data_IF_014387011869
#
_entry.id   IF_014387011869
#
_cell.length_a   1.000
_cell.length_b   1.000
_cell.length_c   1.000
_cell.angle_alpha   90.00
_cell.angle_beta   90.00
_cell.angle_gamma   90.00
#
_symmetry.space_group_name_H-M   'P 1'
#
loop_
_entity.id
_entity.type
_entity.pdbx_description
1 polymer ?
#
# COMPACT_ATOMS: atom_id res chain seq x y z
N UNK A 1 15.67 -0.04 33.55
CA UNK A 1 15.21 -0.97 31.83
C UNK A 1 14.12 -0.68 31.55
N UNK A 2 14.32 -0.36 30.44
CA UNK A 2 12.75 0.23 30.00
C UNK A 2 12.43 -0.23 28.53
N UNK A 3 11.88 -0.91 28.41
CA UNK A 3 11.58 -1.54 27.61
C UNK A 3 10.96 -0.93 25.84
N UNK A 4 12.30 -0.39 25.15
CA UNK A 4 12.24 0.41 23.72
C UNK A 4 11.10 -0.73 22.86
N UNK A 5 11.27 -2.25 22.43
CA UNK A 5 10.89 -2.15 21.11
C UNK A 5 9.36 -3.35 21.65
N UNK A 6 8.09 -2.89 21.05
CA UNK A 6 7.50 -4.00 20.42
C UNK A 6 8.45 -4.93 20.43
N UNK A 7 7.13 -6.27 20.61
CA UNK A 7 6.96 -7.30 20.40
C UNK A 7 7.81 -7.58 19.08
N UNK A 8 8.78 -9.00 18.72
CA UNK A 8 9.20 -9.54 17.51
C UNK A 8 8.01 -9.94 16.74
N UNK A 9 7.47 -9.99 16.01
CA UNK A 9 6.67 -10.82 15.11
C UNK A 9 7.41 -11.67 14.11
N UNK A 10 6.66 -12.30 14.46
CA UNK A 10 7.03 -14.18 13.22
C UNK A 10 6.94 -13.77 12.03
N UNK A 11 8.06 -13.26 10.64
CA UNK A 11 7.95 -12.51 9.61
C UNK A 11 8.26 -13.60 8.50
N UNK A 12 7.83 -14.16 7.88
CA UNK A 12 7.51 -15.42 6.81
C UNK A 12 8.62 -15.17 5.37
N UNK A 13 9.05 -14.00 5.37
CA UNK A 13 9.89 -13.57 4.48
C UNK A 13 11.47 -13.16 4.29
N UNK A 14 11.78 -13.38 4.13
CA UNK A 14 13.71 -12.83 4.24
C UNK A 14 13.43 -11.30 4.19
N UNK A 15 12.84 -10.60 3.37
CA UNK A 15 12.59 -9.41 2.70
C UNK A 15 12.48 -8.48 4.15
N UNK A 16 11.12 -8.65 4.39
CA UNK A 16 10.52 -8.47 6.17
C UNK A 16 11.32 -8.46 6.96
N UNK A 17 12.31 -9.84 7.31
CA UNK A 17 13.33 -9.61 8.32
C UNK A 17 14.38 -8.89 7.98
N UNK A 18 15.11 -8.73 6.86
CA UNK A 18 16.14 -7.42 6.68
C UNK A 18 15.72 -5.92 6.92
N UNK A 19 14.23 -5.61 6.66
CA UNK A 19 13.51 -4.33 6.77
C UNK A 19 13.60 -3.97 8.87
N UNK A 20 13.12 -5.33 9.14
CA UNK A 20 13.20 -5.07 10.72
C UNK A 20 14.42 -4.78 11.28
N UNK A 21 15.81 -6.03 10.88
CA UNK A 21 16.96 -5.53 11.07
C UNK A 21 17.53 -4.32 10.58
N UNK A 22 16.64 -3.53 9.98
CA UNK A 22 17.39 -1.66 9.58
C UNK A 22 16.55 -0.97 10.38
N UNK A 23 15.41 -1.38 10.84
CA UNK A 23 14.78 -0.69 12.50
C UNK A 23 15.11 -0.76 13.72
N UNK A 24 15.73 -1.89 13.81
CA UNK A 24 16.55 -2.12 15.48
C UNK A 24 17.68 -1.19 14.78
N UNK A 25 18.53 -1.37 13.97
CA UNK A 25 19.95 -0.58 13.38
C UNK A 25 19.36 0.78 14.05
N UNK A 26 18.68 1.48 13.53
CA UNK A 26 18.40 2.54 13.72
C UNK A 26 17.82 3.32 14.98
N UNK A 27 17.44 2.07 15.33
CA UNK A 27 16.80 2.67 17.44
C UNK A 27 18.51 2.53 18.09
N UNK A 28 19.07 1.32 17.63
CA UNK A 28 20.44 1.83 18.46
C UNK A 28 21.46 2.70 18.20
N UNK A 29 20.98 3.43 16.99
CA UNK A 29 22.06 4.75 16.32
C UNK A 29 21.15 6.32 17.28
N UNK A 30 20.26 5.81 17.40
CA UNK A 30 19.36 7.01 17.91
C UNK A 30 19.62 6.89 19.72
N UNK A 31 19.40 5.99 20.18
CA UNK A 31 19.64 5.49 21.62
C UNK A 31 21.37 5.84 22.00
N UNK A 32 22.23 5.44 21.21
CA UNK A 32 23.91 5.15 21.40
C UNK A 32 24.11 7.15 21.13
N UNK A 33 23.70 7.33 19.91
CA UNK A 33 24.74 8.56 19.33
C UNK A 33 23.63 10.11 19.67
N UNK A 34 22.22 9.94 19.95
CA UNK A 34 21.61 11.24 20.31
C UNK A 34 21.05 11.56 18.95
N UNK A 35 20.87 10.31 17.85
CA UNK A 35 20.51 10.88 16.52
C UNK A 35 18.42 10.56 16.64
N UNK A 36 17.79 11.79 15.97
CA UNK A 36 16.50 11.54 15.93
C UNK A 36 16.07 10.90 14.78
N UNK A 37 15.32 10.05 14.58
CA UNK A 37 14.62 9.11 13.23
C UNK A 37 12.93 9.15 13.20
N UNK A 38 12.55 8.94 11.77
CA UNK A 38 11.45 8.55 11.70
C UNK A 38 11.59 7.23 10.42
N UNK A 39 11.05 6.50 11.14
CA UNK A 39 10.38 5.04 10.25
C UNK A 39 9.02 4.95 10.01
N UNK A 40 9.05 5.04 8.59
CA UNK A 40 7.47 4.78 8.14
C UNK A 40 7.48 3.10 7.59
N UNK A 41 6.25 2.54 7.71
CA UNK A 41 5.27 1.64 7.21
C UNK A 41 4.44 1.58 6.51
N UNK A 42 4.46 1.44 5.73
CA UNK A 42 3.67 1.90 4.47
C UNK A 42 2.27 0.75 4.21
N UNK A 43 1.38 1.07 3.70
CA UNK A 43 0.72 -0.15 3.32
C UNK A 43 0.65 0.13 1.52
N UNK A 44 -0.05 -0.45 0.71
CA UNK A 44 0.66 -0.56 -0.86
C UNK A 44 0.26 0.79 -1.26
N UNK A 45 1.04 1.59 -1.95
CA UNK A 45 1.00 2.93 -2.19
C UNK A 45 0.27 3.34 -3.87
N UNK A 46 -0.82 4.03 -4.27
CA UNK A 46 -1.45 4.21 -5.57
C UNK A 46 -1.05 5.72 -5.81
N UNK A 47 -1.25 5.93 -7.25
CA UNK A 47 -1.19 7.09 -7.64
C UNK A 47 -0.06 7.96 -8.92
N UNK A 48 0.39 8.84 -9.05
CA UNK A 48 1.26 9.38 -10.24
C UNK A 48 2.71 8.22 -9.65
N UNK A 49 2.92 8.07 -11.07
CA UNK A 49 3.65 7.10 -11.43
C UNK A 49 4.03 5.37 -10.27
N UNK A 50 2.55 4.98 -10.34
CA UNK A 50 2.46 4.07 -10.08
C UNK A 50 2.73 2.64 -11.59
N UNK A 51 3.73 2.03 -11.65
CA UNK A 51 4.67 1.25 -12.89
C UNK A 51 4.02 -0.19 -12.43
N UNK A 52 3.50 -0.81 -11.42
CA UNK A 52 3.22 -2.29 -10.84
C UNK A 52 1.78 -2.32 -10.09
N UNK A 53 1.39 -3.20 -9.72
CA UNK A 53 0.18 -3.71 -8.98
C UNK A 53 -0.69 -3.78 -9.86
N UNK A 54 -1.94 -4.23 -8.71
CA UNK A 54 -3.13 -4.63 -9.25
C UNK A 54 -4.18 -3.54 -10.32
N UNK A 55 -4.38 -2.60 -9.69
CA UNK A 55 -4.47 -1.41 -10.58
C UNK A 55 -4.39 -1.29 -11.80
N UNK A 56 -2.49 -1.53 -12.30
CA UNK A 56 -2.14 -1.05 -13.78
C UNK A 56 -1.92 -2.66 -14.23
N UNK A 57 -2.59 -3.51 -13.33
CA UNK A 57 -2.45 -4.70 -14.37
C UNK A 57 -3.84 -4.98 -14.97
N UNK A 58 -4.87 -4.81 -14.33
CA UNK A 58 -5.84 -4.75 -14.84
C UNK A 58 -6.50 -3.26 -15.94
N UNK A 59 -6.10 -2.46 -15.31
CA UNK A 59 -6.09 -0.81 -16.14
C UNK A 59 -5.55 -1.78 -17.67
N UNK A 60 -4.57 -2.21 -17.44
CA UNK A 60 -3.33 -2.90 -18.93
C UNK A 60 -4.28 -3.98 -19.17
N UNK A 61 -4.77 -4.92 -18.76
CA UNK A 61 -5.72 -6.26 -19.61
C UNK A 61 -7.26 -5.75 -19.97
N UNK A 62 -7.96 -4.81 -19.43
CA UNK A 62 -9.23 -4.11 -19.78
C UNK A 62 -8.71 -3.33 -21.02
N UNK A 63 -7.98 -2.73 -21.23
CA UNK A 63 -7.47 -1.84 -22.01
C UNK A 63 -7.12 -2.47 -23.22
N UNK A 64 -6.22 -3.60 -23.05
CA UNK A 64 -6.09 -4.65 -24.30
C UNK A 64 -7.52 -5.83 -24.67
N UNK A 65 -8.40 -5.92 -23.41
CA UNK A 65 -9.21 -7.13 -24.06
C UNK A 65 -10.14 -6.49 -23.05
N UNK A 66 -11.42 -5.23 -23.78
CA UNK A 66 -12.47 -4.76 -22.90
C UNK A 66 -13.48 -5.97 -22.13
N UNK A 67 -13.76 -6.99 -22.83
CA UNK A 67 -14.65 -8.55 -22.73
C UNK A 67 -14.87 -9.23 -21.78
N UNK A 68 -13.07 -9.26 -21.01
CA UNK A 68 -12.41 -10.13 -20.47
C UNK A 68 -11.27 -9.89 -19.26
N UNK A 69 -11.88 -10.74 -17.90
CA UNK A 69 -10.36 -10.10 -17.21
C UNK A 69 -10.27 -11.26 -16.57
N UNK A 70 -8.89 -11.54 -16.36
CA UNK A 70 -8.55 -12.33 -15.74
C UNK A 70 -8.28 -11.95 -14.15
N UNK A 71 -8.28 -12.86 -13.21
CA UNK A 71 -8.27 -12.23 -11.83
C UNK A 71 -7.20 -13.20 -10.90
N UNK A 72 -6.61 -13.00 -10.30
CA UNK A 72 -5.75 -14.28 -9.96
C UNK A 72 -6.35 -14.43 -8.25
N UNK A 73 -6.55 -15.71 -8.14
CA UNK A 73 -6.96 -15.98 -6.99
C UNK A 73 -8.72 -16.28 -7.10
N UNK A 74 -9.39 -15.55 -5.72
CA UNK A 74 -10.91 -15.46 -6.01
C UNK A 74 -11.58 -14.44 -6.32
N UNK A 75 -10.38 -13.03 -5.53
CA UNK A 75 -11.09 -11.73 -5.84
C UNK A 75 -11.39 -11.15 -3.93
N UNK A 76 -11.48 -12.21 -3.44
CA UNK A 76 -11.85 -11.69 -2.11
C UNK A 76 -10.66 -11.40 -1.07
N UNK A 77 -9.23 -11.34 -2.10
CA UNK A 77 -8.18 -10.86 -1.23
C UNK A 77 -8.72 -9.08 -0.88
N UNK A 78 -8.49 -8.58 0.22
CA UNK A 78 -8.16 -7.91 1.10
C UNK A 78 -6.57 -7.09 0.91
N UNK A 79 -6.92 -6.01 0.76
CA UNK A 79 -5.85 -4.88 0.68
C UNK A 79 -5.95 -3.51 0.80
N UNK A 80 -5.32 -2.97 1.54
CA UNK A 80 -5.41 -1.59 2.21
C UNK A 80 -4.27 -0.75 1.01
N UNK A 81 -4.62 0.47 1.14
CA UNK A 81 -4.04 1.45 -0.22
C UNK A 81 -3.91 2.83 0.25
N UNK A 82 -2.99 3.70 0.07
CA UNK A 82 -2.88 4.85 0.32
C UNK A 82 -2.63 5.93 -0.88
N UNK A 83 -2.88 6.82 -1.06
CA UNK A 83 -2.96 7.62 -2.00
C UNK A 83 -1.32 8.25 -2.40
N UNK A 84 -0.39 8.64 -3.25
CA UNK A 84 1.08 9.05 -3.11
C UNK A 84 1.33 10.26 -2.29
N UNK A 85 -0.06 10.80 -2.52
CA UNK A 85 0.27 13.04 -1.71
C UNK A 85 -0.15 12.27 -0.73
N UNK A 86 -1.11 11.41 -0.19
CA UNK A 86 -1.66 11.39 1.24
C UNK A 86 -0.25 10.84 2.19
N UNK A 87 0.58 9.87 1.83
CA UNK A 87 1.80 9.53 1.68
C UNK A 87 2.62 10.71 1.97
N UNK A 88 3.07 11.16 0.90
CA UNK A 88 4.06 12.18 1.62
C UNK A 88 3.68 13.26 2.37
N UNK A 89 1.69 13.92 2.28
CA UNK A 89 1.05 14.44 3.38
C UNK A 89 1.44 14.00 4.78
N UNK A 90 1.89 12.68 5.25
CA UNK A 90 1.35 12.23 6.45
C UNK A 90 2.95 12.02 6.79
N UNK A 91 3.94 11.72 5.95
CA UNK A 91 5.03 12.01 6.62
C UNK A 91 5.61 13.07 6.97
N UNK A 92 5.59 14.73 6.14
CA UNK A 92 5.68 15.33 6.23
C UNK A 92 5.07 16.47 7.95
N UNK A 93 3.93 15.88 7.98
CA UNK A 93 2.96 16.25 8.99
C UNK A 93 3.61 15.53 10.43
N UNK A 94 4.33 14.24 10.16
CA UNK A 94 4.80 13.38 10.98
C UNK A 94 6.24 13.66 11.70
N UNK A 95 7.24 14.25 10.52
CA UNK A 95 7.86 15.23 10.60
C UNK A 95 7.67 16.55 11.88
N UNK A 96 6.63 17.04 11.41
CA UNK A 96 6.38 18.84 12.02
C UNK A 96 6.04 18.19 13.66
N UNK A 97 5.10 16.98 13.92
CA UNK A 97 4.11 16.83 15.26
C UNK A 97 5.04 15.53 15.89
N UNK A 98 5.74 14.81 15.22
CA UNK A 98 6.27 13.70 16.69
C UNK A 98 7.72 14.54 16.91
N UNK A 99 7.95 13.80 17.78
CA UNK A 99 9.74 14.52 18.82
C UNK A 99 10.08 13.26 19.52
N UNK A 100 9.60 11.90 18.81
CA UNK A 100 10.51 11.03 19.94
C UNK A 100 12.05 10.50 19.38
N UNK A 101 12.59 9.98 20.41
CA UNK A 101 14.23 9.93 19.60
C UNK A 101 13.55 8.58 18.12
N UNK A 102 13.45 7.74 17.99
CA UNK A 102 12.74 6.80 17.29
C UNK A 102 11.13 6.85 17.08
N UNK A 103 10.87 7.47 16.31
CA UNK A 103 9.52 7.87 15.67
C UNK A 103 8.82 6.54 14.65
N UNK A 104 8.51 5.42 14.69
CA UNK A 104 7.66 4.53 14.10
C UNK A 104 6.56 4.61 13.87
N UNK A 105 6.04 5.05 12.39
CA UNK A 105 4.44 5.55 12.02
C UNK A 105 4.13 4.40 11.47
N UNK A 106 2.72 3.99 10.92
CA UNK A 106 2.13 2.78 10.28
C UNK A 106 1.43 4.20 9.07
N UNK A 107 1.41 4.04 7.80
CA UNK A 107 0.61 5.08 6.95
C UNK A 107 -0.35 3.98 6.20
N UNK A 108 -1.29 4.38 6.38
CA UNK A 108 -2.47 3.99 5.39
C UNK A 108 -3.98 4.32 5.95
N UNK A 109 -4.99 4.35 4.70
CA UNK A 109 -6.34 4.32 5.32
C UNK A 109 -7.06 3.37 6.23
N UNK A 110 -7.82 3.73 6.96
CA UNK A 110 -8.69 3.25 7.94
C UNK A 110 -9.55 2.40 7.34
N UNK A 111 -9.45 0.60 6.90
CA UNK A 111 -10.08 -0.07 6.04
C UNK A 111 -9.25 -0.75 5.02
N UNK A 112 -9.90 -1.52 4.12
CA UNK A 112 -9.48 -2.50 2.96
C UNK A 112 -10.99 -2.29 1.94
N UNK A 113 -10.55 -2.46 0.99
CA UNK A 113 -11.50 -3.24 -0.29
C UNK A 113 -10.74 -4.15 -0.57
N UNK A 114 -12.20 -5.24 -1.39
CA UNK A 114 -11.32 -6.77 -1.56
C UNK A 114 -11.10 -6.06 -3.19
N UNK A 115 -10.59 -6.94 -3.78
CA UNK A 115 -10.01 -6.54 -5.18
C UNK A 115 -10.78 -7.33 -5.91
N UNK A 116 -12.23 -7.42 -5.77
CA UNK A 116 -13.48 -7.41 -6.60
C UNK A 116 -14.28 -5.49 -6.50
N UNK A 117 -13.95 -5.35 -5.19
CA UNK A 117 -14.48 -3.58 -5.01
C UNK A 117 -13.73 -2.97 -5.89
N UNK A 118 -12.26 -3.05 -6.18
CA UNK A 118 -11.48 -2.30 -7.06
C UNK A 118 -11.66 -2.43 -8.55
N UNK A 119 -11.92 -3.81 -8.89
CA UNK A 119 -12.33 -3.70 -10.24
C UNK A 119 -13.54 -3.63 -10.81
N UNK A 120 -14.87 -3.58 -9.89
CA UNK A 120 -15.89 -3.12 -9.92
C UNK A 120 -15.45 -1.51 -10.50
N UNK A 121 -14.90 -0.34 -9.38
CA UNK A 121 -14.50 0.63 -9.93
C UNK A 121 -14.30 1.28 -11.11
N UNK A 122 -13.01 0.13 -11.06
CA UNK A 122 -11.78 0.72 -12.49
C UNK A 122 -12.73 0.03 -13.79
N UNK A 123 -13.92 -0.99 -13.96
CA UNK A 123 -14.59 -1.04 -14.80
C UNK A 123 -15.94 -0.34 -14.93
N UNK A 124 -16.20 0.70 -13.58
CA UNK A 124 -17.35 1.57 -14.24
C UNK A 124 -16.44 2.85 -14.86
N UNK A 125 -15.06 2.64 -14.08
CA UNK A 125 -14.63 4.32 -14.58
C UNK A 125 -14.28 4.08 -16.17
N UNK A 126 -14.10 2.50 -17.06
CA UNK A 126 -13.42 2.65 -17.87
C UNK A 126 -15.22 2.50 -18.93
N UNK A 127 -16.21 2.45 -18.32
CA UNK A 127 -17.08 2.10 -18.90
C UNK A 127 -17.60 0.32 -19.67
N UNK A 128 -16.62 -0.48 -18.46
CA UNK A 128 -16.89 -1.79 -19.64
C UNK A 128 -17.24 -2.81 -18.64
N UNK A 129 -17.99 -4.03 -19.21
CA UNK A 129 -18.19 -4.86 -18.49
C UNK A 129 -17.73 -6.04 -19.04
N UNK A 130 -16.46 -6.74 -18.35
CA UNK A 130 -15.99 -7.68 -18.99
C UNK A 130 -16.33 -8.84 -17.88
N UNK A 131 -15.99 -10.21 -18.97
CA UNK A 131 -16.61 -11.68 -18.14
C UNK A 131 -15.15 -11.46 -17.16
N UNK A 132 -15.37 -11.82 -16.52
CA UNK A 132 -14.75 -12.01 -14.55
C UNK A 132 -14.01 -13.67 -14.76
N UNK A 133 -12.66 -13.89 -14.44
CA UNK A 133 -12.15 -15.37 -15.00
C UNK A 133 -10.93 -15.41 -14.04
N UNK A 134 -11.13 -16.36 -12.80
CA UNK A 134 -11.15 -16.26 -11.65
C UNK A 134 -9.92 -17.69 -12.14
N UNK A 135 -8.44 -17.63 -11.73
CA UNK A 135 -7.54 -18.75 -11.94
C UNK A 135 -7.13 -19.76 -10.71
N UNK A 136 -7.79 -19.24 -9.27
CA UNK A 136 -8.39 -19.85 -8.31
C UNK A 136 -6.83 -20.48 -7.46
N UNK A 137 -7.53 -20.53 -5.74
CA UNK A 137 -6.72 -20.85 -4.88
C UNK A 137 -6.79 -19.64 -3.68
N UNK A 138 -7.33 -20.15 -2.45
CA UNK A 138 -7.64 -18.87 -1.30
C UNK A 138 -6.36 -18.34 -1.14
N UNK A 139 -5.30 -19.14 -1.08
CA UNK A 139 -3.96 -18.57 -1.33
C UNK A 139 -3.23 -17.76 -1.95
N UNK A 140 -3.04 -16.59 -2.55
CA UNK A 140 -2.40 -15.83 -3.77
C UNK A 140 -0.96 -16.55 -3.80
N UNK A 141 0.15 -16.89 -2.82
CA UNK A 141 1.32 -17.50 -2.86
C UNK A 141 1.67 -18.11 -1.48
N UNK A 142 2.41 -19.07 -0.83
CA UNK A 142 3.01 -19.47 0.08
C UNK A 142 3.61 -18.37 1.04
N UNK A 143 3.03 -17.90 1.81
CA UNK A 143 3.94 -16.78 2.37
C UNK A 143 2.98 -15.13 2.31
N UNK A 144 2.21 -15.05 1.22
CA UNK A 144 1.18 -14.03 1.20
C UNK A 144 0.18 -14.01 2.14
N UNK A 145 0.46 -12.69 3.28
CA UNK A 145 -0.56 -13.06 4.39
C UNK A 145 -1.92 -12.19 4.41
N UNK A 146 -2.82 -12.71 4.14
CA UNK A 146 -4.36 -12.29 3.61
C UNK A 146 -4.95 -10.57 4.20
N UNK A 147 -3.94 -10.29 4.94
CA UNK A 147 -4.80 -9.23 5.84
C UNK A 147 -3.52 -8.78 6.56
N UNK A 148 -3.01 -7.21 5.60
CA UNK A 148 -1.93 -7.12 6.58
C UNK A 148 -2.63 -5.89 7.04
N UNK A 149 -3.15 -5.64 8.33
CA UNK A 149 -3.59 -4.38 8.60
C UNK A 149 -2.60 -3.70 9.38
N UNK A 150 -2.07 -2.37 8.97
CA UNK A 150 -1.12 -1.88 9.61
C UNK A 150 -2.06 -0.19 10.52
N UNK A 151 -1.74 -1.00 12.03
CA UNK A 151 -2.55 0.06 12.80
C UNK A 151 -1.97 1.36 12.96
N UNK A 152 -3.02 2.28 12.44
CA UNK A 152 -2.79 3.54 12.07
C UNK A 152 -3.00 4.62 13.16
N UNK A 153 -2.94 3.88 14.27
CA UNK A 153 -3.51 4.64 15.77
C UNK A 153 -2.64 5.90 15.64
N UNK A 154 -1.35 5.65 16.02
CA UNK A 154 -0.18 6.53 16.52
C UNK A 154 -0.13 8.11 15.31
N UNK A 155 -0.64 7.81 14.13
CA UNK A 155 -0.52 9.13 12.91
C UNK A 155 -1.56 9.71 13.52
N UNK A 156 -2.58 9.11 13.62
CA UNK A 156 -4.15 9.71 14.11
C UNK A 156 -4.32 10.03 15.37
N UNK A 157 -3.65 9.95 16.29
CA UNK A 157 -3.55 10.50 17.07
C UNK A 157 -2.86 11.74 17.57
N UNK A 158 -1.59 11.39 16.48
CA UNK A 158 -1.24 13.24 16.17
C UNK A 158 -1.99 14.58 15.14
N UNK A 159 -2.89 13.64 14.97
CA UNK A 159 -4.52 14.47 14.36
C UNK A 159 -4.22 14.26 12.61
N UNK A 160 -3.25 13.02 12.21
CA UNK A 160 -3.23 13.01 10.33
C UNK A 160 -4.81 12.40 10.18
N UNK A 161 -5.08 12.58 9.11
CA UNK A 161 -5.75 12.13 7.92
C UNK A 161 -5.85 11.61 6.98
N UNK A 162 -6.03 10.69 6.22
CA UNK A 162 -6.03 10.86 4.63
C UNK A 162 -7.20 11.23 4.17
N UNK A 163 -6.59 12.31 2.95
CA UNK A 163 -7.37 13.28 2.40
C UNK A 163 -8.71 12.34 1.52
N UNK A 164 -7.73 11.18 0.97
CA UNK A 164 -8.78 10.11 -0.12
C UNK A 164 -9.31 8.85 0.33
N UNK A 165 -9.99 8.52 -0.05
CA UNK A 165 -10.11 6.93 0.39
C UNK A 165 -9.88 6.10 -0.22
N UNK A 166 -9.52 4.79 -0.55
CA UNK A 166 -9.50 3.54 -1.41
C UNK A 166 -9.41 4.10 -2.60
N UNK A 167 -11.12 3.81 -2.65
CA UNK A 167 -11.70 4.24 -4.21
C UNK A 167 -11.25 5.39 -4.91
N UNK A 168 -11.14 6.25 -4.24
CA UNK A 168 -10.60 7.90 -5.13
C UNK A 168 -8.90 7.48 -4.89
N UNK A 169 -8.60 6.33 -4.24
CA UNK A 169 -6.91 6.66 -4.72
C UNK A 169 -6.74 5.71 -6.07
N UNK A 170 -7.96 4.37 -6.09
CA UNK A 170 -7.83 3.76 -7.47
C UNK A 170 -8.67 5.13 -8.65
N UNK A 171 -9.22 5.40 -8.55
CA UNK A 171 -9.77 5.73 -9.23
C UNK A 171 -9.11 7.60 -10.29
N UNK A 172 -8.49 7.86 -9.05
CA UNK A 172 -7.00 8.61 -9.73
C UNK A 172 -6.14 8.29 -10.25
N UNK A 173 -5.63 6.63 -9.80
CA UNK A 173 -4.65 6.02 -10.47
C UNK A 173 -5.40 5.43 -11.66
N UNK A 174 -5.82 5.41 -11.98
CA UNK A 174 -6.90 4.98 -13.06
C UNK A 174 -7.01 6.00 -14.16
N UNK A 175 -7.02 7.39 -13.99
CA UNK A 175 -6.85 8.63 -14.46
C UNK A 175 -5.49 9.24 -14.93
N UNK A 176 -4.99 8.93 -14.03
CA UNK A 176 -3.01 9.32 -13.89
C UNK A 176 -2.69 8.31 -15.22
N UNK A 177 -3.15 6.83 -15.36
CA UNK A 177 -2.92 6.05 -16.30
C UNK A 177 -3.14 6.10 -17.61
N UNK A 178 -4.29 6.72 -17.74
CA UNK A 178 -5.49 7.31 -19.36
C UNK A 178 -4.34 8.27 -19.52
N UNK A 179 -4.11 9.23 -18.47
CA UNK A 179 -3.19 10.33 -19.20
C UNK A 179 -1.56 10.18 -19.68
N UNK A 180 -0.82 9.04 -19.46
CA UNK A 180 0.11 8.58 -19.09
C UNK A 180 0.59 7.44 -19.33
N UNK A 181 0.58 6.91 -20.91
CA UNK A 181 0.45 5.88 -21.55
C UNK A 181 1.88 5.70 -21.89
N UNK A 182 2.97 6.33 -21.56
CA UNK A 182 4.24 6.34 -21.62
C UNK A 182 5.03 4.83 -20.52
N UNK A 183 3.87 5.23 -19.64
CA UNK A 183 4.43 4.26 -18.28
C UNK A 183 4.10 2.23 -18.91
N UNK A 184 3.25 2.69 -19.65
CA UNK A 184 3.50 0.60 -20.60
C UNK A 184 4.33 1.20 -21.60
N UNK A 185 4.98 1.45 -21.57
CA UNK A 185 6.57 1.74 -23.10
C UNK A 185 7.62 1.29 -22.52
N UNK A 186 8.16 1.60 -21.25
CA UNK A 186 9.29 1.60 -20.82
C UNK A 186 9.54 -0.03 -20.48
N UNK A 187 8.65 -0.76 -20.75
CA UNK A 187 9.10 -2.22 -20.61
C UNK A 187 8.87 -3.03 -21.76
N UNK A 188 9.39 -2.61 -22.89
CA UNK A 188 9.60 -3.76 -23.76
C UNK A 188 11.18 -3.43 -23.77
#
# INVERSE_FOLDING_TARGET
SHNIMPPFPIQTSLYAASKMAGEGLIAAYCGGFGFQSWIFRFVSILGERYTHGHVFDFYRKLKQNPSRLEVLGNGKQRKSYLYIQDCIDAMLFALEKSNESVNVLNLGVDGYCEVNDSIGWICEELGVTPKLEYSGGDRGWIGDNPFIFLDTSKIRDLGWKPKLSIQDGVLKTIQYLKTNEWVFEERD
#
